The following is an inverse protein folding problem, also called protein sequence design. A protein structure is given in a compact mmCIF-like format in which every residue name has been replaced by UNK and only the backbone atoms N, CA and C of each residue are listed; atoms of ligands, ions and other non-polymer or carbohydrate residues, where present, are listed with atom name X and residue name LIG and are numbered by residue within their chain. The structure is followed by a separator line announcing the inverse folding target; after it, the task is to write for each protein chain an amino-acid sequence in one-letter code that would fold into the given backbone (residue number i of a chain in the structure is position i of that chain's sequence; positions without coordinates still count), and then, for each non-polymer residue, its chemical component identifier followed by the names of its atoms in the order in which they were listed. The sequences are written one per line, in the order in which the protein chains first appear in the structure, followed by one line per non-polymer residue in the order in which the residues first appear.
data_IF_020765377404
#
_entry.id   IF_020765377404
#
_cell.length_a   1.000
_cell.length_b   1.000
_cell.length_c   1.000
_cell.angle_alpha   90.00
_cell.angle_beta   90.00
_cell.angle_gamma   90.00
#
_symmetry.space_group_name_H-M   'P 1'
#
loop_
_entity.id
_entity.type
_entity.pdbx_description
1 polymer ?
#
# COMPACT_ATOMS: atom_id res chain seq x y z
N UNK A 1 -21.23 3.30 20.36
CA UNK A 1 -21.59 2.17 19.90
C UNK A 1 -21.72 0.95 20.56
N UNK A 2 -21.58 0.84 21.95
CA UNK A 2 -22.11 -0.73 22.63
C UNK A 2 -23.31 -0.72 22.89
N UNK A 3 -24.44 0.20 22.75
CA UNK A 3 -25.36 0.58 22.79
C UNK A 3 -26.35 0.72 21.86
N UNK A 4 -25.49 0.90 20.93
CA UNK A 4 -26.65 1.14 19.58
C UNK A 4 -27.11 2.56 19.29
N UNK A 5 -26.94 3.43 20.07
CA UNK A 5 -26.92 4.82 20.80
C UNK A 5 -25.50 6.01 19.98
N UNK A 6 -25.97 7.05 18.99
CA UNK A 6 -25.09 7.68 18.52
C UNK A 6 -24.09 7.75 17.49
N UNK A 7 -24.04 6.90 16.82
CA UNK A 7 -23.49 6.19 15.90
C UNK A 7 -23.63 6.93 14.76
N UNK A 8 -25.51 6.81 14.34
CA UNK A 8 -26.25 7.61 13.72
C UNK A 8 -25.76 8.94 12.99
N UNK A 9 -25.37 9.75 14.14
CA UNK A 9 -25.46 11.24 14.25
C UNK A 9 -23.72 11.43 14.28
N UNK A 10 -23.54 10.24 14.36
CA UNK A 10 -21.74 10.80 14.38
C UNK A 10 -21.38 10.42 12.24
N UNK A 11 -22.03 9.24 12.13
CA UNK A 11 -22.13 9.24 10.25
C UNK A 11 -22.53 10.30 9.98
N UNK A 12 -23.70 11.01 10.17
CA UNK A 12 -24.28 12.40 9.74
C UNK A 12 -23.19 13.52 9.69
N UNK A 13 -22.40 13.56 11.21
CA UNK A 13 -21.33 14.73 11.60
C UNK A 13 -20.20 14.46 10.46
N UNK A 14 -20.05 13.09 9.16
CA UNK A 14 -18.63 12.59 9.04
C UNK A 14 -19.20 13.44 7.45
N UNK A 15 -20.22 13.35 6.68
CA UNK A 15 -20.93 13.98 5.77
C UNK A 15 -20.69 15.33 5.99
N UNK A 16 -21.30 16.25 7.02
CA UNK A 16 -21.63 17.24 7.09
C UNK A 16 -20.08 18.22 7.50
N UNK A 17 -19.05 17.60 7.89
CA UNK A 17 -17.75 18.16 8.54
C UNK A 17 -16.73 17.45 7.79
N UNK A 18 -16.67 16.61 7.48
CA UNK A 18 -15.31 15.72 6.78
C UNK A 18 -14.66 15.96 5.40
N UNK A 19 -13.86 16.34 4.90
CA UNK A 19 -13.54 16.85 3.44
C UNK A 19 -13.60 15.84 2.64
N UNK A 20 -14.25 16.42 1.76
CA UNK A 20 -14.11 15.81 0.35
C UNK A 20 -13.24 15.06 -0.32
N UNK A 21 -12.70 14.78 -1.16
CA UNK A 21 -11.36 14.25 -2.16
C UNK A 21 -11.08 16.23 -2.77
N UNK A 22 -12.21 16.82 -3.37
CA UNK A 22 -11.87 17.80 -3.64
C UNK A 22 -11.14 19.14 -3.07
N UNK A 23 -11.85 19.27 -1.81
CA UNK A 23 -11.74 19.97 -0.35
C UNK A 23 -10.61 19.91 -0.30
N UNK A 24 -9.26 19.12 -0.03
CA UNK A 24 -8.35 18.57 0.26
C UNK A 24 -7.29 19.06 -0.74
N UNK A 25 -5.69 19.87 -0.23
CA UNK A 25 -5.02 20.23 -1.45
C UNK A 25 -4.59 19.21 -2.33
N UNK A 26 -3.90 19.15 -3.34
CA UNK A 26 -3.42 18.83 -4.58
C UNK A 26 -2.49 18.07 -3.96
N UNK A 27 -2.14 16.86 -4.32
CA UNK A 27 -1.09 16.22 -3.20
C UNK A 27 0.73 16.48 -4.57
N UNK A 28 1.02 16.65 -3.58
CA UNK A 28 2.60 16.81 -3.98
C UNK A 28 3.34 16.20 -3.83
N UNK A 29 4.45 15.83 -5.06
CA UNK A 29 5.57 15.07 -5.45
C UNK A 29 6.29 15.70 -6.01
N UNK A 30 7.35 14.47 -6.78
CA UNK A 30 8.24 15.18 -7.73
C UNK A 30 8.40 14.20 -8.99
N UNK A 31 9.19 14.88 -9.82
CA UNK A 31 9.34 14.08 -11.61
C UNK A 31 10.52 13.43 -10.82
N UNK A 32 10.43 12.29 -11.30
CA UNK A 32 11.63 11.24 -11.10
C UNK A 32 12.75 11.65 -12.22
N UNK A 33 14.18 11.19 -11.58
CA UNK A 33 15.10 11.86 -12.30
C UNK A 33 15.73 13.39 -12.06
N UNK A 34 14.62 14.17 -11.90
CA UNK A 34 15.01 15.74 -12.14
C UNK A 34 14.62 16.27 -10.99
N UNK A 35 14.12 15.69 -9.72
CA UNK A 35 13.29 15.96 -8.61
C UNK A 35 13.15 17.41 -8.64
N UNK A 36 12.22 17.78 -9.90
CA UNK A 36 11.30 18.88 -9.73
C UNK A 36 9.73 18.73 -8.87
N UNK A 37 9.39 19.66 -8.20
CA UNK A 37 8.42 19.51 -7.69
C UNK A 37 6.90 19.79 -8.58
N UNK A 38 6.29 18.74 -8.64
CA UNK A 38 4.88 18.46 -9.01
C UNK A 38 3.60 18.57 -8.15
N UNK A 39 2.51 19.00 -8.43
CA UNK A 39 1.18 18.67 -7.69
C UNK A 39 0.30 18.09 -8.63
N UNK A 40 -0.38 17.30 -7.98
CA UNK A 40 -1.57 16.20 -8.73
C UNK A 40 -2.90 16.87 -8.13
N UNK A 41 -3.45 17.27 -8.75
CA UNK A 41 -5.14 18.05 -8.15
C UNK A 41 -5.73 17.07 -8.35
N UNK A 42 -7.00 16.88 -7.83
CA UNK A 42 -7.88 16.38 -7.91
C UNK A 42 -9.02 15.90 -8.94
N UNK A 43 -9.20 15.13 -9.63
CA UNK A 43 -9.54 15.24 -10.98
C UNK A 43 -9.62 13.84 -11.97
N UNK A 44 -10.33 13.75 -12.65
CA UNK A 44 -10.71 12.39 -13.38
C UNK A 44 -9.53 13.09 -14.65
N UNK A 45 -9.86 14.02 -15.08
CA UNK A 45 -9.14 14.79 -16.54
C UNK A 45 -7.45 14.49 -16.26
N UNK A 46 -6.90 14.89 -15.24
CA UNK A 46 -5.27 14.52 -15.12
C UNK A 46 -5.45 13.36 -15.13
N UNK A 47 -3.34 13.09 -15.26
CA UNK A 47 -2.82 12.15 -15.47
C UNK A 47 -2.77 11.03 -14.17
N UNK A 48 -2.90 9.51 -14.11
CA UNK A 48 -2.96 8.76 -13.01
C UNK A 48 -2.19 8.70 -12.11
N UNK A 49 -2.33 8.83 -10.87
CA UNK A 49 -1.33 8.99 -9.56
C UNK A 49 -2.45 8.46 -8.44
N UNK A 50 -1.33 7.41 -7.84
CA UNK A 50 -2.08 6.85 -6.99
C UNK A 50 -1.04 6.32 -5.88
N UNK A 51 -1.18 6.33 -4.72
CA UNK A 51 -0.19 5.59 -3.44
C UNK A 51 -0.75 4.25 -2.92
N UNK A 52 -0.22 3.23 -3.07
CA UNK A 52 0.15 2.10 -2.24
C UNK A 52 0.23 2.20 -1.00
N UNK A 53 -0.87 2.22 0.10
CA UNK A 53 -0.67 2.42 0.87
C UNK A 53 -0.64 0.67 2.50
N UNK A 54 -1.24 -0.38 1.47
CA UNK A 54 -0.86 -1.75 2.09
C UNK A 54 -1.03 -2.65 1.29
N UNK A 55 -0.05 -3.45 1.47
CA UNK A 55 -0.18 -4.83 0.88
C UNK A 55 -1.01 -6.06 2.03
N UNK A 56 -1.37 -6.44 1.57
CA UNK A 56 -2.30 -7.64 1.77
C UNK A 56 -1.78 -8.76 1.51
N UNK A 57 -1.62 -10.25 1.87
CA UNK A 57 -1.88 -11.85 1.08
C UNK A 57 -3.53 -12.09 0.82
N UNK A 58 -4.42 -12.05 0.26
CA UNK A 58 -5.72 -13.11 0.67
C UNK A 58 -5.22 -14.59 0.25
N UNK A 59 -5.58 -15.67 0.78
CA UNK A 59 -5.42 -16.59 0.70
C UNK A 59 -6.59 -17.52 -0.91
N UNK A 60 -7.22 -16.49 -1.58
CA UNK A 60 -8.12 -16.84 -2.68
C UNK A 60 -7.83 -16.06 -3.63
N UNK A 61 -7.35 -14.90 -3.58
CA UNK A 61 -6.92 -13.93 -4.61
C UNK A 61 -5.56 -13.66 -4.78
N UNK A 62 -4.82 -14.19 -4.08
CA UNK A 62 -3.34 -13.53 -3.75
C UNK A 62 -2.85 -12.00 -3.12
N UNK A 63 -2.00 -11.89 -3.49
CA UNK A 63 -1.64 -10.41 -3.54
C UNK A 63 -2.28 -9.53 -3.80
N UNK A 64 -2.73 -8.85 -2.85
CA UNK A 64 -3.77 -7.89 -3.08
C UNK A 64 -2.92 -5.97 -2.64
N UNK A 65 -2.97 -5.36 -3.31
CA UNK A 65 -2.37 -3.80 -2.76
C UNK A 65 -3.53 -2.65 -3.11
N UNK A 66 -3.88 -2.28 -1.79
CA UNK A 66 -4.39 -1.42 -1.53
C UNK A 66 -3.87 -0.17 -1.71
N UNK A 67 -4.89 0.79 -2.79
CA UNK A 67 -3.78 2.19 -3.30
C UNK A 67 -4.98 3.55 -2.67
N UNK A 68 -4.56 4.26 -2.77
CA UNK A 68 -5.56 5.53 -2.87
C UNK A 68 -5.08 6.45 -3.94
N UNK A 69 -6.30 6.88 -5.11
CA UNK A 69 -6.09 7.00 -6.44
C UNK A 69 -5.98 8.75 -5.85
N UNK A 70 -5.48 10.06 -6.11
CA UNK A 70 -5.41 11.13 -5.85
C UNK A 70 -5.59 11.64 -7.14
N UNK A 71 -5.43 11.57 -8.44
CA UNK A 71 -5.52 11.95 -9.71
C UNK A 71 -5.36 10.89 -10.59
N UNK A 72 -6.61 11.12 -11.91
CA UNK A 72 -6.58 10.47 -12.89
C UNK A 72 -7.75 9.52 -13.16
N UNK A 73 -7.71 8.77 -14.16
CA UNK A 73 -8.27 6.99 -14.03
C UNK A 73 -7.49 6.33 -14.65
N UNK A 74 -7.47 4.97 -13.69
CA UNK A 74 -7.28 3.49 -13.96
C UNK A 74 -7.95 2.74 -14.77
N UNK A 75 -8.00 2.01 -15.83
CA UNK A 75 -8.60 0.58 -15.99
C UNK A 75 -8.09 -0.73 -15.73
N UNK A 76 -8.94 -1.46 -15.44
CA UNK A 76 -8.22 -3.39 -15.52
C UNK A 76 -7.91 -3.30 -16.93
N UNK A 77 -6.41 -3.65 -17.19
CA UNK A 77 -5.59 -3.74 -17.75
C UNK A 77 -4.59 -3.08 -18.25
N UNK A 78 -4.72 -2.04 -17.94
CA UNK A 78 -3.54 -0.65 -18.10
C UNK A 78 -2.17 -0.88 -17.37
N UNK A 79 -1.38 -0.55 -18.06
CA UNK A 79 -0.30 -0.31 -17.77
C UNK A 79 0.54 0.73 -16.63
N UNK A 80 0.43 0.54 -15.55
CA UNK A 80 1.22 1.84 -14.73
C UNK A 80 2.55 1.65 -14.41
N UNK A 81 3.32 3.27 -14.34
CA UNK A 81 4.26 3.20 -13.50
C UNK A 81 4.80 2.68 -11.94
N UNK A 82 4.99 1.58 -12.06
CA UNK A 82 5.69 2.16 -10.23
C UNK A 82 7.14 3.06 -10.19
N UNK A 83 6.70 4.20 -9.87
CA UNK A 83 7.71 5.31 -9.92
C UNK A 83 8.91 4.82 -8.74
N UNK A 84 8.39 4.40 -7.94
CA UNK A 84 9.53 4.08 -6.98
C UNK A 84 10.70 3.11 -7.11
N UNK A 85 10.09 2.38 -7.68
CA UNK A 85 11.13 1.08 -8.23
C UNK A 85 11.38 1.21 -10.01
N UNK A 86 11.04 2.10 -10.58
CA UNK A 86 11.05 2.32 -12.18
C UNK A 86 10.81 1.10 -12.60
N UNK A 87 9.66 0.60 -12.56
CA UNK A 87 8.92 -0.45 -13.15
C UNK A 87 8.00 -0.71 -13.41
N UNK A 88 7.18 -0.92 -14.75
CA UNK A 88 5.93 -0.86 -15.13
C UNK A 88 5.41 -2.33 -14.49
N UNK A 89 4.10 -2.20 -13.58
CA UNK A 89 2.87 -3.11 -13.92
C UNK A 89 1.69 -2.93 -14.47
N UNK A 90 1.08 -3.88 -14.24
CA UNK A 90 0.10 -4.18 -15.44
C UNK A 90 -1.36 -4.23 -14.39
N UNK A 91 -2.47 -3.40 -14.16
CA UNK A 91 -3.69 -3.90 -13.33
C UNK A 91 -4.47 -5.05 -13.81
N UNK A 92 -4.23 -6.05 -13.45
CA UNK A 92 -5.10 -7.46 -13.62
C UNK A 92 -5.97 -7.35 -13.66
N UNK A 93 -6.44 -7.20 -12.21
CA UNK A 93 -8.36 -7.35 -11.31
C UNK A 93 -8.31 -5.87 -10.54
N UNK A 94 -9.20 -5.23 -10.89
CA UNK A 94 -9.28 -4.06 -9.84
C UNK A 94 -10.50 -4.63 -8.81
N UNK A 95 -10.40 -4.78 -7.60
CA UNK A 95 -11.65 -5.14 -6.03
C UNK A 95 -11.84 -3.37 -5.85
N UNK A 96 -13.37 -3.31 -5.19
CA UNK A 96 -13.91 -2.12 -4.13
C UNK A 96 -14.08 -3.79 -2.82
N UNK A 97 -13.45 -3.01 -1.74
CA UNK A 97 -13.62 -4.22 -0.82
C UNK A 97 -15.00 -3.32 0.20
N UNK A 98 -15.92 -3.92 0.13
CA UNK A 98 -17.38 -3.77 1.48
C UNK A 98 -17.04 -4.79 2.34
N UNK A 99 -17.55 -4.14 3.08
CA UNK A 99 -17.58 -4.85 4.33
C UNK A 99 -18.12 -6.44 4.55
N UNK A 100 -18.54 -6.81 3.33
CA UNK A 100 -19.03 -8.43 3.34
C UNK A 100 -19.04 -8.99 2.32
N UNK A 101 -18.34 -8.52 1.41
CA UNK A 101 -18.28 -8.37 -0.30
C UNK A 101 -17.00 -8.00 -0.72
N UNK A 102 -16.71 -8.55 -2.01
CA UNK A 102 -15.59 -8.05 -3.24
C UNK A 102 -16.63 -7.44 -4.15
N UNK A 103 -16.02 -6.49 -5.04
CA UNK A 103 -16.90 -6.38 -5.88
C UNK A 103 -16.01 -6.02 -7.30
N UNK A 104 -15.72 -6.27 -8.46
CA UNK A 104 -14.78 -6.24 -9.46
C UNK A 104 -15.14 -5.55 -10.19
N UNK A 105 -14.42 -4.43 -10.09
CA UNK A 105 -14.71 -2.82 -10.97
C UNK A 105 -13.80 -3.41 -12.45
N UNK A 106 -14.33 -2.18 -13.15
CA UNK A 106 -13.90 -2.18 -14.29
C UNK A 106 -12.83 -0.84 -14.41
N UNK A 107 -12.70 0.31 -13.45
CA UNK A 107 -11.88 1.17 -13.61
C UNK A 107 -12.01 2.01 -12.07
N UNK A 108 -10.59 2.31 -11.89
CA UNK A 108 -10.79 3.40 -10.57
C UNK A 108 -10.80 4.94 -10.67
N UNK A 109 -11.39 6.25 -10.14
CA UNK A 109 -11.45 6.99 -10.31
C UNK A 109 -10.46 7.83 -9.07
N UNK A 110 -10.33 9.39 -9.90
CA UNK A 110 -9.93 9.87 -8.41
C UNK A 110 -10.17 10.40 -7.54
N UNK A 111 -9.83 10.42 -6.17
CA UNK A 111 -10.53 9.74 -5.09
C UNK A 111 -11.18 8.44 -4.41
N UNK A 112 -10.96 7.73 -5.53
CA UNK A 112 -11.42 6.15 -5.01
C UNK A 112 -10.10 5.33 -4.83
N UNK A 113 -10.59 4.82 -3.03
CA UNK A 113 -9.82 3.54 -2.29
C UNK A 113 -9.81 2.28 -3.30
N UNK A 114 -9.28 1.28 -3.96
CA UNK A 114 -8.99 -0.46 -4.50
C UNK A 114 -8.44 -0.99 -4.15
N UNK A 115 -8.44 -1.81 -4.13
CA UNK A 115 -7.04 -2.54 -4.48
C UNK A 115 -7.21 -3.82 -5.77
N UNK A 116 -5.84 -3.57 -6.06
CA UNK A 116 -5.14 -4.02 -6.79
C UNK A 116 -4.82 -5.59 -6.99
N UNK A 117 -5.08 -6.87 -8.04
CA UNK A 117 -4.93 -8.24 -7.42
C UNK A 117 -3.64 -8.43 -8.40
N UNK A 118 -2.37 -9.23 -7.87
CA UNK A 118 -1.33 -9.00 -8.52
C UNK A 118 -0.32 -8.74 -8.96
N UNK A 119 0.14 -7.68 -7.91
CA UNK A 119 0.93 -6.82 -8.04
C UNK A 119 2.24 -7.04 -7.45
N UNK A 120 3.04 -7.57 -8.53
CA UNK A 120 4.65 -8.14 -7.77
C UNK A 120 5.90 -7.79 -7.45
N UNK A 121 6.20 -5.86 -7.66
CA UNK A 121 6.32 -5.56 -7.17
C UNK A 121 6.04 -4.03 -6.29
N UNK A 122 4.59 -3.85 -5.85
CA UNK A 122 4.79 -2.83 -5.76
C UNK A 122 4.58 -3.34 -3.56
N UNK A 123 5.04 -2.51 -3.04
CA UNK A 123 4.74 -2.56 -1.68
C UNK A 123 4.35 -1.07 -1.05
N UNK A 124 4.01 -1.44 0.05
CA UNK A 124 3.36 -0.23 0.85
C UNK A 124 4.15 0.59 0.87
N UNK A 125 3.72 2.13 0.79
CA UNK A 125 4.39 3.58 0.00
C UNK A 125 4.81 3.87 -1.06
N UNK A 126 5.24 2.79 -2.09
CA UNK A 126 5.01 2.64 -3.79
C UNK A 126 4.23 3.95 -4.42
N UNK A 127 4.83 4.55 -5.31
CA UNK A 127 3.91 5.35 -6.34
C UNK A 127 3.53 4.83 -7.45
N UNK A 128 2.27 4.44 -7.34
CA UNK A 128 1.66 4.02 -9.36
C UNK A 128 0.87 5.05 -9.84
N UNK A 129 1.82 5.24 -11.09
CA UNK A 129 1.21 6.67 -11.99
C UNK A 129 1.16 6.39 -13.22
N UNK A 130 0.55 7.28 -14.39
CA UNK A 130 0.39 7.07 -16.05
C UNK A 130 2.28 6.91 -16.26
N UNK A 131 2.60 5.98 -16.98
CA UNK A 131 4.26 5.95 -17.63
C UNK A 131 4.38 6.98 -18.95
N UNK A 132 3.59 7.50 -18.99
CA UNK A 132 3.65 8.97 -19.72
C UNK A 132 3.94 10.10 -18.75
N UNK A 133 3.62 10.22 -17.70
CA UNK A 133 3.46 11.49 -17.25
C UNK A 133 3.91 11.01 -15.38
N UNK A 134 5.36 10.39 -15.47
CA UNK A 134 5.74 9.96 -14.20
C UNK A 134 5.51 11.17 -13.20
N UNK A 135 4.97 10.69 -11.91
CA UNK A 135 5.02 11.46 -10.29
C UNK A 135 5.60 10.03 -9.24
N UNK A 136 6.53 11.07 -8.28
CA UNK A 136 6.70 10.05 -7.37
C UNK A 136 6.10 11.05 -6.02
N UNK A 137 5.11 10.43 -5.93
CA UNK A 137 4.25 11.06 -4.41
C UNK A 137 5.13 10.97 -3.20
N UNK A 138 5.35 11.55 -2.26
CA UNK A 138 5.76 11.67 -1.06
C UNK A 138 6.00 10.34 -0.55
N UNK A 139 7.16 9.24 -0.44
CA UNK A 139 7.03 8.30 0.34
C UNK A 139 6.25 8.76 1.93
N UNK A 140 5.75 7.65 2.55
CA UNK A 140 5.68 7.54 4.24
C UNK A 140 7.06 6.87 4.67
N UNK A 141 7.10 7.79 5.73
CA UNK A 141 8.84 7.66 6.03
C UNK A 141 8.10 6.82 7.17
N UNK A 142 8.81 5.68 7.97
CA UNK A 142 8.78 4.48 8.41
C UNK A 142 9.83 5.00 9.83
N UNK A 143 9.57 4.57 10.72
CA UNK A 143 10.06 4.64 11.96
C UNK A 143 10.94 3.49 11.85
N UNK A 144 12.61 3.53 12.38
CA UNK A 144 13.38 2.71 12.55
C UNK A 144 12.78 1.53 14.15
N UNK A 145 13.00 -0.01 13.75
CA UNK A 145 12.67 -0.72 14.87
C UNK A 145 13.20 -0.64 16.08
N UNK A 146 12.10 -0.80 17.32
CA UNK A 146 12.82 -0.53 18.68
C UNK A 146 13.68 -1.57 19.53
N UNK A 147 13.04 -2.86 18.69
CA UNK A 147 12.61 -3.83 19.91
C UNK A 147 13.43 -5.25 18.52
N UNK A 148 14.41 -6.28 18.61
CA UNK A 148 14.83 -7.38 18.10
C UNK A 148 15.20 -8.17 18.70
N UNK A 149 14.80 -9.46 18.46
CA UNK A 149 14.72 -10.70 18.84
C UNK A 149 15.18 -11.50 17.93
N UNK A 150 16.26 -12.77 18.35
CA UNK A 150 16.55 -14.08 17.54
C UNK A 150 15.49 -14.86 17.28
N UNK A 151 15.21 -15.23 16.03
CA UNK A 151 14.52 -16.34 15.87
C UNK A 151 15.11 -17.30 15.56
N UNK A 152 14.75 -18.73 15.37
CA UNK A 152 15.57 -20.20 15.17
C UNK A 152 14.28 -20.85 14.39
N UNK A 153 14.72 -21.85 13.02
CA UNK A 153 14.02 -22.84 12.71
C UNK A 153 13.65 -24.07 13.98
N UNK A 154 12.83 -24.61 14.24
CA UNK A 154 13.03 -25.76 14.90
C UNK A 154 13.31 -26.94 14.70
N UNK A 155 13.39 -27.13 13.49
CA UNK A 155 13.84 -28.18 12.15
C UNK A 155 14.72 -27.77 11.45
N UNK A 156 15.44 -28.33 10.57
CA UNK A 156 16.29 -27.93 9.53
C UNK A 156 15.09 -27.78 8.15
N UNK A 157 14.27 -28.67 7.94
CA UNK A 157 12.87 -28.56 7.06
C UNK A 157 12.17 -27.03 7.53
N UNK A 158 12.40 -26.47 8.41
CA UNK A 158 11.45 -25.36 8.37
C UNK A 158 12.27 -24.14 7.81
N UNK A 159 13.71 -24.15 8.00
CA UNK A 159 14.17 -23.10 8.01
C UNK A 159 13.99 -22.08 6.53
N UNK A 160 13.18 -23.07 5.35
CA UNK A 160 13.21 -22.80 4.01
C UNK A 160 11.40 -21.76 3.90
N UNK A 161 10.92 -22.52 4.98
CA UNK A 161 9.25 -21.85 5.29
C UNK A 161 9.47 -20.55 6.41
N UNK A 162 10.22 -20.61 6.78
CA UNK A 162 9.95 -19.54 7.73
C UNK A 162 11.13 -18.20 7.10
N UNK A 163 11.79 -18.68 6.27
CA UNK A 163 12.39 -17.31 5.19
C UNK A 163 11.42 -17.14 4.43
N UNK A 164 10.37 -18.00 3.50
CA UNK A 164 9.18 -17.76 3.08
C UNK A 164 8.45 -16.70 3.30
N UNK A 165 7.92 -17.51 5.30
CA UNK A 165 6.96 -16.41 5.94
C UNK A 165 7.65 -14.68 6.24
N UNK A 166 7.74 -15.07 6.36
CA UNK A 166 8.88 -13.62 6.99
C UNK A 166 9.22 -12.91 5.17
N UNK A 167 9.57 -13.21 4.58
CA UNK A 167 9.48 -12.09 3.10
C UNK A 167 7.90 -11.90 3.26
N UNK A 168 7.04 -12.43 2.99
CA UNK A 168 5.64 -11.57 2.87
C UNK A 168 5.36 -11.38 4.07
N UNK A 169 5.76 -11.26 5.45
CA UNK A 169 5.21 -10.29 6.76
C UNK A 169 6.00 -8.88 6.15
N UNK A 170 7.28 -9.22 5.80
CA UNK A 170 7.79 -7.97 5.74
C UNK A 170 7.26 -7.03 4.30
N UNK A 171 6.95 -7.67 3.51
CA UNK A 171 6.32 -6.75 2.50
C UNK A 171 5.28 -6.67 2.89
N UNK A 172 4.19 -6.96 3.73
CA UNK A 172 3.05 -6.63 4.28
C UNK A 172 3.21 -5.33 5.00
N UNK A 173 4.25 -5.35 5.66
CA UNK A 173 4.77 -4.59 7.03
C UNK A 173 5.99 -3.71 7.09
N UNK A 174 6.43 -2.78 5.91
CA UNK A 174 7.79 -2.21 6.00
C UNK A 174 8.30 -1.66 7.64
N UNK A 175 7.51 -1.59 8.33
CA UNK A 175 8.39 -1.56 9.68
C UNK A 175 9.00 -2.60 10.59
N UNK A 176 8.76 -4.22 9.56
CA UNK A 176 9.16 -5.38 10.62
C UNK A 176 10.74 -5.46 9.28
N UNK A 177 11.69 -5.73 10.16
CA UNK A 177 13.04 -6.17 9.28
C UNK A 177 13.61 -7.37 9.45
N UNK A 178 13.87 -7.75 8.93
CA UNK A 178 14.82 -9.07 9.13
C UNK A 178 16.05 -9.18 8.52
N UNK A 179 17.07 -9.60 9.13
CA UNK A 179 18.66 -9.55 9.21
C UNK A 179 18.95 -10.76 9.21
N UNK A 180 20.08 -11.22 9.06
CA UNK A 180 21.00 -12.55 9.66
C UNK A 180 21.94 -11.72 10.38
N UNK A 181 22.49 -12.18 11.43
CA UNK A 181 23.86 -11.99 12.44
C UNK A 181 25.14 -12.85 11.88
N UNK A 182 25.66 -12.00 11.08
CA UNK A 182 27.19 -12.46 10.73
C UNK A 182 28.15 -12.85 11.95
N UNK A 183 27.55 -12.98 13.56
CA UNK A 183 28.95 -13.06 14.02
C UNK A 183 27.72 -14.68 15.08
N UNK A 184 26.55 -14.44 14.74
CA UNK A 184 26.22 -15.79 15.23
C UNK A 184 25.54 -16.36 14.72
N UNK A 185 25.36 -16.45 13.34
CA UNK A 185 24.12 -17.15 12.35
C UNK A 185 22.72 -17.03 12.29
N UNK A 186 22.29 -15.99 13.42
CA UNK A 186 20.93 -16.10 13.93
C UNK A 186 20.16 -15.42 12.76
N UNK A 187 18.87 -15.65 13.09
CA UNK A 187 17.95 -14.40 12.49
C UNK A 187 17.28 -14.09 13.34
N UNK A 188 17.67 -12.56 13.03
CA UNK A 188 17.34 -11.35 14.04
C UNK A 188 15.71 -10.69 13.14
N UNK A 189 14.52 -10.84 14.02
CA UNK A 189 13.53 -10.37 13.53
C UNK A 189 13.18 -8.51 14.44
N UNK A 190 13.11 -7.76 13.99
CA UNK A 190 13.00 -6.55 14.57
C UNK A 190 11.67 -5.66 13.88
N UNK A 191 11.27 -5.30 15.11
CA UNK A 191 9.66 -3.94 14.99
C UNK A 191 9.68 -3.61 15.75
N UNK A 192 8.18 -2.90 16.30
CA UNK A 192 8.04 -1.18 16.97
C UNK A 192 8.13 -1.58 18.36
N UNK A 193 7.72 -2.94 18.99
CA UNK A 193 7.04 -3.65 20.19
C UNK A 193 7.03 -4.62 19.92
N UNK A 194 6.77 -4.99 21.71
CA UNK A 194 7.05 -6.49 21.95
C UNK A 194 5.79 -7.00 21.73
N UNK A 195 4.64 -6.27 21.40
CA UNK A 195 3.13 -6.77 20.48
C UNK A 195 3.57 -7.06 19.27
N UNK A 196 4.29 -6.17 18.56
CA UNK A 196 3.95 -6.60 17.34
C UNK A 196 4.76 -7.51 16.77
N UNK A 197 5.81 -8.34 17.60
CA UNK A 197 6.96 -9.43 17.09
C UNK A 197 6.12 -10.87 17.97
#
# INVERSE_FOLDING_TARGET
AFKNKGVQNLLDAVIDYMPSPVDVPAITGVVPDTEEEITRPAGDDGPFAALAFKVMTDPFVGQLTFFRVYSGVAESGATVLNATRDKKERFGRLLKMHANKREEIKQVYSGDIAAAVGLKLTTTGDTLCDPANPCLLESMEFPEPVIHIAIEPKTKGDMDKMGQALGKLVQEDPTLRVRTDEETGQTILSGMGELHL
#
